data_IF_931015933916
#
_entry.id   IF_931015933916
#
_cell.length_a   1.000
_cell.length_b   1.000
_cell.length_c   1.000
_cell.angle_alpha   90.00
_cell.angle_beta   90.00
_cell.angle_gamma   90.00
#
_symmetry.space_group_name_H-M   'P 1'
#
loop_
_entity.id
_entity.type
_entity.pdbx_description
1 polymer ?
#
# COMPACT_ATOMS: atom_id res chain seq x y z
N UNK A 1 -11.49 -49.34 -11.95
CA UNK A 1 -11.59 -48.69 -10.88
C UNK A 1 -11.17 -46.75 -11.14
N UNK A 2 -11.69 -46.07 -11.83
CA UNK A 2 -11.48 -44.75 -12.30
C UNK A 2 -10.54 -44.22 -10.79
N UNK A 3 -9.27 -43.71 -10.56
CA UNK A 3 -8.27 -42.64 -9.35
C UNK A 3 -8.93 -41.81 -9.75
N UNK A 4 -10.19 -40.90 -9.44
CA UNK A 4 -9.69 -39.84 -9.53
C UNK A 4 -8.71 -39.24 -8.66
N UNK A 5 -7.28 -38.97 -9.00
CA UNK A 5 -6.64 -37.64 -8.50
C UNK A 5 -7.12 -36.39 -8.43
N UNK A 6 -7.14 -36.20 -7.22
CA UNK A 6 -7.99 -34.86 -6.82
C UNK A 6 -6.24 -34.12 -7.04
N UNK A 7 -6.58 -33.03 -7.87
CA UNK A 7 -4.82 -32.12 -8.20
C UNK A 7 -5.35 -31.26 -7.04
N UNK A 8 -4.18 -31.27 -6.20
CA UNK A 8 -3.75 -30.83 -4.91
C UNK A 8 -3.70 -29.35 -5.34
N UNK A 9 -4.91 -28.35 -5.26
CA UNK A 9 -4.98 -27.15 -4.97
C UNK A 9 -3.29 -26.13 -4.78
N UNK A 10 -2.90 -25.41 -5.76
CA UNK A 10 -1.31 -24.76 -5.40
C UNK A 10 -1.25 -24.12 -4.34
N UNK A 11 -0.46 -24.03 -3.25
CA UNK A 11 -0.39 -23.49 -2.47
C UNK A 11 1.21 -22.79 -2.28
N UNK A 12 1.40 -21.19 -2.06
CA UNK A 12 2.06 -20.30 -2.04
C UNK A 12 2.65 -19.83 -0.84
N UNK A 13 3.98 -20.18 -0.49
CA UNK A 13 4.44 -19.13 0.43
C UNK A 13 5.12 -20.21 1.14
N UNK A 14 6.03 -19.94 2.38
CA UNK A 14 6.41 -20.56 3.30
C UNK A 14 6.52 -20.72 4.77
N UNK A 15 7.45 -21.62 5.53
CA UNK A 15 7.23 -21.59 7.05
C UNK A 15 5.58 -21.32 7.45
N UNK A 16 5.17 -22.25 7.03
CA UNK A 16 3.71 -22.51 7.70
C UNK A 16 2.92 -21.18 7.09
N UNK A 17 2.98 -20.15 6.60
CA UNK A 17 2.45 -19.08 5.97
C UNK A 17 2.49 -19.25 4.68
N UNK A 18 1.19 -19.74 4.16
CA UNK A 18 0.66 -19.92 2.70
C UNK A 18 -0.84 -20.12 2.56
N UNK A 19 -1.58 -19.67 0.95
CA UNK A 19 -2.13 -19.29 0.65
C UNK A 19 -2.82 -20.23 -0.42
N UNK A 20 -3.48 -20.62 -0.90
CA UNK A 20 -4.31 -21.07 -2.14
C UNK A 20 -4.50 -19.70 -3.03
N UNK A 21 -4.61 -19.72 -4.34
CA UNK A 21 -5.23 -18.59 -5.38
C UNK A 21 -6.67 -19.18 -5.68
N UNK A 22 -7.11 -18.22 -5.69
CA UNK A 22 -8.35 -18.11 -6.26
C UNK A 22 -8.58 -16.93 -7.49
N UNK A 23 -8.64 -17.51 -8.96
CA UNK A 23 -9.09 -16.88 -9.76
C UNK A 23 -9.72 -16.43 -10.41
N UNK A 24 -11.15 -17.03 -9.82
CA UNK A 24 -12.29 -16.23 -9.59
C UNK A 24 -12.69 -15.43 -9.12
N UNK A 25 -12.19 -14.50 -8.05
CA UNK A 25 -12.70 -13.67 -6.90
C UNK A 25 -12.49 -12.59 -7.73
N UNK A 26 -13.62 -11.30 -8.09
CA UNK A 26 -13.39 -10.09 -8.22
C UNK A 26 -13.55 -10.19 -9.67
N UNK A 27 -14.39 -11.04 -10.89
CA UNK A 27 -14.38 -11.59 -12.32
C UNK A 27 -15.17 -10.41 -12.19
N UNK A 28 -14.89 -8.96 -13.71
CA UNK A 28 -15.39 -8.04 -13.78
C UNK A 28 -16.15 -7.84 -15.18
N UNK A 29 -17.44 -7.47 -15.39
CA UNK A 29 -17.86 -7.09 -16.91
C UNK A 29 -17.01 -5.62 -17.63
N UNK A 30 -15.75 -5.46 -18.61
CA UNK A 30 -14.70 -4.86 -19.09
C UNK A 30 -15.83 -3.61 -19.33
N UNK A 31 -16.83 -4.03 -20.30
CA UNK A 31 -17.84 -3.29 -20.61
C UNK A 31 -18.43 -2.26 -19.66
N UNK A 32 -18.94 -2.84 -18.67
CA UNK A 32 -20.01 -2.15 -17.75
C UNK A 32 -18.98 -1.22 -17.01
N UNK A 33 -17.89 -1.92 -16.42
CA UNK A 33 -16.70 -1.81 -15.02
C UNK A 33 -15.10 -1.67 -15.73
N UNK A 34 -15.06 -0.91 -16.93
CA UNK A 34 -14.26 -1.48 -17.24
C UNK A 34 -12.75 -0.44 -15.61
N UNK A 35 -11.74 -1.07 -16.07
CA UNK A 35 -10.14 -0.79 -15.64
C UNK A 35 -9.24 -0.54 -15.94
N UNK A 36 -8.30 0.46 -15.32
CA UNK A 36 -7.00 0.95 -15.96
C UNK A 36 -5.93 0.40 -14.79
N UNK A 37 -5.25 1.08 -14.50
CA UNK A 37 -4.41 0.83 -13.87
C UNK A 37 -4.72 0.36 -11.86
N UNK A 38 -5.04 -0.84 -11.79
CA UNK A 38 -5.52 -1.19 -10.50
C UNK A 38 -4.81 -0.83 -9.35
N UNK A 39 -4.66 0.23 -8.38
CA UNK A 39 -3.52 0.33 -7.61
C UNK A 39 -3.54 0.23 -6.20
N UNK A 40 -5.11 0.09 -5.55
CA UNK A 40 -4.70 -0.03 -4.03
C UNK A 40 -6.31 -0.56 -3.52
N UNK A 41 -6.34 -1.53 -2.89
CA UNK A 41 -7.31 -2.08 -1.97
C UNK A 41 -7.50 -1.84 -0.40
N UNK A 42 -8.93 -1.62 0.00
CA UNK A 42 -9.43 -1.62 1.04
C UNK A 42 -10.62 -2.41 1.52
N UNK A 43 -10.27 -2.52 2.77
CA UNK A 43 -11.84 -3.34 3.19
C UNK A 43 -12.67 -2.47 4.44
N UNK A 44 -13.80 -2.47 3.99
CA UNK A 44 -14.51 -1.33 4.70
C UNK A 44 -14.88 -2.27 6.17
N UNK A 45 -15.81 -1.55 6.94
CA UNK A 45 -16.74 -1.63 7.89
C UNK A 45 -17.88 -2.61 7.42
N UNK A 46 -18.51 -2.89 6.50
CA UNK A 46 -19.30 -3.78 6.47
C UNK A 46 -18.68 -5.01 5.58
N UNK A 47 -17.14 -5.63 5.21
CA UNK A 47 -16.82 -6.30 4.99
C UNK A 47 -16.54 -6.23 3.50
N UNK A 48 -16.99 -5.24 3.09
CA UNK A 48 -16.59 -5.06 1.01
C UNK A 48 -15.62 -4.93 1.27
N UNK A 49 -14.96 -5.25 -0.02
CA UNK A 49 -13.57 -4.31 -0.40
C UNK A 49 -13.51 -3.72 -1.64
N UNK A 50 -12.61 -2.52 -1.48
CA UNK A 50 -13.08 -1.35 -2.29
C UNK A 50 -11.63 -1.52 -3.25
N UNK A 51 -11.53 -1.42 -4.60
CA UNK A 51 -10.55 -1.18 -5.35
C UNK A 51 -10.38 0.04 -5.89
N UNK A 52 -9.18 0.61 -5.75
CA UNK A 52 -9.32 1.87 -6.37
C UNK A 52 -8.46 1.97 -7.84
N UNK A 53 -8.71 2.34 -8.89
CA UNK A 53 -8.09 2.61 -10.34
C UNK A 53 -8.10 4.23 -10.36
N UNK A 54 -7.41 4.32 -11.94
CA UNK A 54 -7.20 5.70 -11.90
C UNK A 54 -7.96 5.94 -13.50
N UNK A 55 -9.07 4.75 -13.89
CA UNK A 55 -10.15 4.88 -14.59
C UNK A 55 -11.06 5.71 -14.26
N UNK A 56 -12.00 6.55 -15.12
CA UNK A 56 -12.33 7.69 -14.70
C UNK A 56 -13.75 7.49 -15.13
N UNK A 57 -14.40 6.67 -15.61
CA UNK A 57 -15.66 5.95 -15.49
C UNK A 57 -16.33 5.27 -14.47
N UNK A 58 -15.08 5.08 -13.40
CA UNK A 58 -15.85 4.12 -12.08
C UNK A 58 -14.25 4.12 -11.14
N UNK A 59 -13.69 5.33 -10.74
CA UNK A 59 -12.24 4.94 -10.04
C UNK A 59 -12.00 4.31 -8.56
N UNK A 60 -13.49 3.94 -8.29
CA UNK A 60 -14.06 2.98 -7.17
C UNK A 60 -14.83 1.74 -7.40
N UNK A 61 -14.26 0.39 -7.23
CA UNK A 61 -15.17 -0.66 -7.25
C UNK A 61 -14.82 -1.35 -6.40
N UNK A 62 -16.55 -1.49 -5.92
CA UNK A 62 -16.77 -2.09 -4.46
C UNK A 62 -17.31 -3.47 -4.66
N UNK A 63 -16.74 -4.59 -4.22
CA UNK A 63 -16.67 -5.94 -4.20
C UNK A 63 -17.73 -6.72 -2.92
N UNK A 64 -18.70 -7.47 -3.00
CA UNK A 64 -18.70 -7.81 -1.40
C UNK A 64 -17.55 -8.78 -1.08
N UNK A 65 -17.74 -9.62 -0.15
CA UNK A 65 -16.60 -10.51 0.53
C UNK A 65 -16.28 -11.62 -0.61
N UNK A 66 -17.21 -12.19 -1.21
CA UNK A 66 -17.03 -13.07 -2.40
C UNK A 66 -16.65 -12.56 -2.89
N UNK A 67 -16.30 -11.58 -3.67
CA UNK A 67 -15.90 -10.97 -5.23
C UNK A 67 -16.63 -10.67 -5.98
N UNK A 68 -18.07 -10.68 -5.47
CA UNK A 68 -19.00 -10.42 -6.48
C UNK A 68 -19.29 -8.68 -6.16
N UNK A 69 -19.02 -8.44 -7.61
CA UNK A 69 -19.11 -6.91 -7.87
C UNK A 69 -20.88 -6.53 -7.08
N UNK A 70 -20.76 -5.26 -6.44
CA UNK A 70 -21.85 -4.27 -5.60
C UNK A 70 -22.29 -2.73 -6.33
N UNK A 71 -21.34 -2.09 -6.51
CA UNK A 71 -21.14 -0.79 -7.23
C UNK A 71 -20.13 -0.23 -7.14
N UNK A 72 -20.00 0.67 -8.32
CA UNK A 72 -19.09 1.71 -8.22
C UNK A 72 -19.35 3.34 -8.80
N UNK A 73 -18.47 3.88 -7.96
CA UNK A 73 -18.52 5.60 -8.46
C UNK A 73 -17.07 5.75 -8.71
N UNK A 74 -16.83 7.79 -8.60
CA UNK A 74 -15.85 8.43 -9.06
C UNK A 74 -15.77 8.26 -10.87
N UNK A 75 -15.39 9.72 -10.96
CA UNK A 75 -14.67 10.10 -12.10
C UNK A 75 -13.64 11.47 -12.06
N UNK A 76 -13.72 11.61 -10.94
CA UNK A 76 -12.60 12.63 -10.74
C UNK A 76 -11.38 12.59 -10.44
N UNK A 77 -10.94 11.18 -10.43
CA UNK A 77 -9.13 10.93 -9.98
C UNK A 77 -8.50 10.53 -10.80
N UNK A 78 -8.34 11.10 -12.12
CA UNK A 78 -7.41 10.68 -13.26
C UNK A 78 -5.91 10.33 -12.98
N UNK A 79 -5.24 10.54 -11.93
CA UNK A 79 -3.99 9.98 -11.41
C UNK A 79 -4.43 9.08 -9.88
N UNK A 80 -5.62 8.73 -9.78
CA UNK A 80 -5.95 7.68 -8.02
C UNK A 80 -4.23 6.80 -8.08
N UNK A 81 -4.21 7.02 -6.80
CA UNK A 81 -2.93 5.72 -6.44
C UNK A 81 -3.18 5.45 -5.43
N UNK A 82 -2.64 6.32 -3.82
CA UNK A 82 -3.08 6.10 -2.79
C UNK A 82 -4.82 5.57 -1.99
N UNK A 83 -4.91 4.46 -1.61
CA UNK A 83 -6.02 4.52 -1.02
C UNK A 83 -6.64 3.78 0.40
N UNK A 84 -6.12 4.75 1.20
CA UNK A 84 -6.18 4.40 2.90
C UNK A 84 -7.51 4.52 3.30
N UNK A 85 -8.20 3.81 4.29
CA UNK A 85 -9.66 4.00 4.84
C UNK A 85 -9.34 3.85 6.39
N UNK A 86 -10.44 5.21 6.95
CA UNK A 86 -10.40 5.13 8.05
C UNK A 86 -11.55 4.92 8.80
N UNK A 87 -11.52 4.01 10.04
CA UNK A 87 -13.17 3.34 10.39
C UNK A 87 -13.06 4.35 11.96
N UNK A 88 -14.58 5.19 12.07
CA UNK A 88 -14.34 6.00 13.08
C UNK A 88 -15.50 5.20 14.31
N UNK A 89 -15.79 3.74 13.81
CA UNK A 89 -16.51 2.75 14.33
C UNK A 89 -18.28 3.41 14.19
N UNK A 90 -18.65 4.74 13.83
CA UNK A 90 -19.85 4.98 12.75
C UNK A 90 -19.85 5.07 11.84
N UNK A 91 -18.68 5.63 11.01
CA UNK A 91 -18.78 5.51 9.32
C UNK A 91 -17.32 5.47 9.25
N UNK A 92 -17.22 5.34 8.01
CA UNK A 92 -15.62 5.08 7.08
C UNK A 92 -15.95 5.92 6.31
N UNK A 93 -14.42 6.61 6.20
CA UNK A 93 -13.56 7.35 5.16
C UNK A 93 -12.50 6.88 4.28
N UNK A 94 -12.74 7.36 2.87
CA UNK A 94 -11.45 7.23 2.35
C UNK A 94 -10.70 8.86 2.49
N UNK A 95 -9.20 7.97 2.10
CA UNK A 95 -8.22 8.86 1.26
C UNK A 95 -8.01 8.45 0.43
N UNK A 96 -8.21 9.95 -0.80
CA UNK A 96 -7.36 9.50 -2.10
C UNK A 96 -6.36 10.31 -2.21
N UNK A 97 -5.01 9.69 -2.51
CA UNK A 97 -4.56 10.24 -3.57
C UNK A 97 -4.71 10.56 -5.08
N UNK A 98 -4.36 11.39 -6.04
CA UNK A 98 -3.74 11.48 -7.21
C UNK A 98 -2.33 12.34 -7.40
N UNK A 99 -2.23 11.69 -8.34
CA UNK A 99 -0.95 12.07 -8.79
C UNK A 99 -0.95 12.97 -10.12
N UNK A 100 -1.91 13.05 -10.85
CA UNK A 100 -2.00 14.11 -11.79
C UNK A 100 -2.72 15.33 -11.60
N UNK A 101 -3.23 14.91 -10.32
CA UNK A 101 -4.36 16.57 -9.87
C UNK A 101 -3.65 17.25 -9.08
N UNK A 102 -1.93 16.28 -8.62
CA UNK A 102 -1.55 17.01 -7.31
C UNK A 102 -2.10 17.28 -6.19
N UNK A 103 -3.07 16.44 -5.60
CA UNK A 103 -3.81 16.46 -4.43
C UNK A 103 -4.01 15.00 -3.45
N UNK A 104 -4.65 15.40 -2.56
CA UNK A 104 -5.10 14.27 -1.65
C UNK A 104 -6.53 14.67 -1.24
N UNK A 105 -6.95 13.49 -1.28
CA UNK A 105 -8.68 14.05 -0.63
C UNK A 105 -9.47 12.89 0.85
N UNK A 106 -9.95 13.77 1.08
CA UNK A 106 -10.77 12.45 2.66
C UNK A 106 -12.44 12.34 1.79
N UNK A 107 -12.62 11.69 1.49
CA UNK A 107 -14.15 10.79 1.10
C UNK A 107 -15.21 9.85 1.75
N UNK A 108 -16.30 10.57 1.87
CA UNK A 108 -17.06 9.66 2.53
C UNK A 108 -16.88 8.35 1.32
N UNK A 109 -17.42 7.11 2.03
CA UNK A 109 -17.98 5.63 1.31
C UNK A 109 -18.56 5.77 -0.24
N UNK A 110 -19.47 6.79 0.04
CA UNK A 110 -20.54 7.07 -1.66
C UNK A 110 -19.92 8.16 -2.36
N UNK A 111 -18.56 8.46 -1.97
CA UNK A 111 -17.63 9.42 -3.03
C UNK A 111 -17.62 10.77 -3.36
N UNK A 112 -18.87 11.55 -1.66
CA UNK A 112 -18.23 12.74 -1.42
C UNK A 112 -17.45 13.49 -0.76
N UNK A 113 -16.59 14.28 -1.37
CA UNK A 113 -15.45 14.87 -1.28
C UNK A 113 -15.61 15.68 0.07
N UNK A 114 -14.49 15.37 0.74
CA UNK A 114 -15.26 16.37 2.61
C UNK A 114 -13.74 17.49 2.83
N UNK A 115 -12.44 16.97 1.99
CA UNK A 115 -11.40 17.77 2.32
C UNK A 115 -10.56 17.36 1.10
N UNK A 116 -10.01 18.48 0.81
CA UNK A 116 -9.12 18.72 -0.56
C UNK A 116 -7.74 18.93 0.30
N UNK A 117 -6.57 18.65 -0.04
CA UNK A 117 -5.33 18.97 0.49
C UNK A 117 -4.25 19.43 -0.85
N UNK A 118 -4.37 20.35 -1.11
CA UNK A 118 -3.21 20.81 -2.09
C UNK A 118 -1.73 20.75 -1.54
N UNK A 119 -1.25 20.84 -2.50
CA UNK A 119 0.75 21.03 -2.31
C UNK A 119 0.82 22.36 -1.20
N UNK A 120 1.26 22.15 0.01
CA UNK A 120 1.87 23.05 0.82
C UNK A 120 2.83 24.18 0.91
N UNK A 121 2.14 25.56 0.41
CA UNK A 121 2.68 26.52 0.00
C UNK A 121 4.05 27.06 0.84
N UNK A 122 3.77 26.89 2.17
CA UNK A 122 4.81 27.16 2.84
C UNK A 122 6.18 26.39 3.26
N UNK A 123 6.29 25.21 2.10
CA UNK A 123 7.24 23.97 2.35
C UNK A 123 8.10 24.87 1.23
N UNK A 124 9.40 25.54 0.99
CA UNK A 124 9.92 25.93 -0.35
C UNK A 124 10.33 25.03 -1.54
N UNK A 125 10.01 23.58 -1.04
CA UNK A 125 10.08 22.07 -2.58
C UNK A 125 8.55 22.07 -3.10
N UNK A 126 7.29 22.27 -2.77
CA UNK A 126 6.11 22.67 -3.15
C UNK A 126 5.67 24.77 -3.92
N UNK A 127 6.62 25.37 -4.64
CA UNK A 127 7.03 26.80 -5.14
C UNK A 127 6.21 26.59 -6.37
N UNK A 128 6.16 25.01 -6.94
CA UNK A 128 5.27 24.65 -8.28
C UNK A 128 4.72 23.60 -7.37
N UNK A 129 2.94 23.89 -8.01
CA UNK A 129 2.33 22.25 -7.47
C UNK A 129 2.67 21.63 -8.41
N UNK A 130 3.58 21.50 -9.15
CA UNK A 130 3.65 19.83 -10.01
C UNK A 130 4.69 19.14 -9.57
N UNK A 131 5.33 20.09 -8.37
CA UNK A 131 6.42 19.30 -7.41
C UNK A 131 5.68 18.28 -6.25
N UNK A 132 4.38 18.23 -6.12
CA UNK A 132 3.62 17.54 -4.99
C UNK A 132 2.79 16.31 -6.10
N UNK A 133 3.96 15.28 -5.81
CA UNK A 133 2.79 13.87 -6.81
C UNK A 133 2.92 12.84 -5.69
N UNK A 134 1.69 13.19 -4.76
CA UNK A 134 1.53 12.30 -3.28
C UNK A 134 1.49 10.81 -3.66
N UNK A 135 2.04 9.85 -3.40
CA UNK A 135 1.60 8.39 -3.86
C UNK A 135 0.48 7.48 -2.35
N UNK A 136 0.67 7.89 -0.97
CA UNK A 136 0.12 7.47 -0.18
C UNK A 136 0.03 8.39 1.42
N UNK A 137 -1.21 7.98 1.81
CA UNK A 137 -1.30 8.49 3.16
C UNK A 137 -1.21 7.34 4.41
N UNK A 138 -1.23 7.63 5.47
CA UNK A 138 -1.94 6.79 6.66
C UNK A 138 -2.35 8.08 7.91
N UNK A 139 -3.34 7.36 8.44
CA UNK A 139 -4.23 8.11 9.40
C UNK A 139 -4.55 7.45 10.56
N UNK A 140 -4.53 8.27 11.06
CA UNK A 140 -4.42 7.83 13.00
C UNK A 140 -5.72 7.95 13.61
N UNK A 141 -6.38 7.72 14.39
CA UNK A 141 -7.24 7.60 15.15
C UNK A 141 -8.05 8.37 15.43
N UNK A 142 -6.96 9.51 15.86
CA UNK A 142 -7.72 11.19 16.29
C UNK A 142 -7.88 11.73 14.85
N UNK A 143 -8.10 10.97 14.06
CA UNK A 143 -7.95 11.64 12.82
C UNK A 143 -7.08 12.58 11.87
N UNK A 144 -5.89 12.57 12.88
CA UNK A 144 -4.75 13.17 12.04
C UNK A 144 -3.97 12.39 10.74
N UNK A 145 -3.37 13.26 10.07
CA UNK A 145 -3.00 11.85 8.54
C UNK A 145 -1.58 12.19 8.35
N UNK A 146 -1.07 11.84 7.51
CA UNK A 146 0.31 11.62 6.69
C UNK A 146 0.31 11.59 5.50
N UNK A 147 0.91 12.36 4.60
CA UNK A 147 1.21 12.09 3.12
C UNK A 147 2.63 12.03 2.62
N UNK A 148 2.78 10.72 2.31
CA UNK A 148 3.94 10.55 1.66
C UNK A 148 3.71 10.93 0.06
N UNK A 149 5.45 12.06 -0.30
CA UNK A 149 4.83 12.48 -1.52
C UNK A 149 5.80 11.85 -2.54
N UNK A 150 5.95 10.38 -2.55
CA UNK A 150 6.74 9.49 -3.03
C UNK A 150 6.80 9.50 -4.56
N UNK A 151 6.16 10.39 -5.23
CA UNK A 151 6.70 10.84 -7.03
C UNK A 151 6.81 12.35 -7.25
N UNK A 152 7.15 12.98 -5.78
CA UNK A 152 7.63 14.07 -6.18
C UNK A 152 8.90 14.65 -5.04
N UNK A 153 9.02 15.78 -4.17
CA UNK A 153 9.77 16.00 -3.41
C UNK A 153 10.07 15.32 -2.08
N UNK A 154 9.35 14.15 -2.10
CA UNK A 154 9.74 12.70 -0.92
C UNK A 154 9.79 13.21 0.21
N UNK A 155 9.03 14.33 0.67
CA UNK A 155 8.71 14.93 1.97
C UNK A 155 7.61 13.91 2.62
N UNK A 156 7.38 13.51 3.93
CA UNK A 156 6.65 12.89 4.49
C UNK A 156 5.68 13.78 5.74
N UNK A 157 4.64 14.68 5.06
CA UNK A 157 3.66 15.86 5.52
C UNK A 157 2.92 15.07 6.38
N UNK A 158 2.58 15.91 8.04
CA UNK A 158 2.00 15.78 8.77
C UNK A 158 0.65 16.86 9.05
N UNK A 159 -0.57 16.43 9.17
CA UNK A 159 -1.69 17.33 9.22
C UNK A 159 -2.07 16.61 10.48
N UNK A 160 -3.47 17.73 10.76
CA UNK A 160 -4.19 17.53 11.82
C UNK A 160 -5.72 17.36 11.07
N UNK A 161 -6.90 16.86 11.70
CA UNK A 161 -8.32 16.15 10.79
C UNK A 161 -8.66 17.22 10.16
N UNK A 162 -8.64 18.54 10.45
CA UNK A 162 -8.97 19.20 9.76
C UNK A 162 -8.01 19.82 8.20
N UNK A 163 -7.03 19.12 8.33
CA UNK A 163 -5.81 19.49 6.69
C UNK A 163 -5.05 20.68 7.35
N UNK A 164 -4.93 21.28 8.41
CA UNK A 164 -3.64 22.16 8.74
C UNK A 164 -2.59 21.52 8.75
N UNK A 165 -1.30 21.96 7.95
CA UNK A 165 -0.24 21.21 8.33
C UNK A 165 0.32 21.50 9.61
N UNK A 166 0.98 20.61 10.48
CA UNK A 166 1.52 20.45 11.72
C UNK A 166 3.04 20.26 11.52
N UNK A 167 3.84 19.55 10.66
CA UNK A 167 5.09 18.87 10.72
C UNK A 167 5.12 19.04 9.31
N UNK A 168 6.82 18.51 8.92
CA UNK A 168 7.17 18.08 7.72
C UNK A 168 8.68 17.14 7.79
N UNK A 169 8.85 16.15 7.41
CA UNK A 169 10.22 15.63 7.56
C UNK A 169 10.40 14.91 5.95
N UNK A 170 11.66 14.23 6.25
CA UNK A 170 12.39 13.50 5.22
C UNK A 170 12.55 14.55 3.81
N UNK A 171 12.31 14.65 3.00
CA UNK A 171 12.81 14.80 1.63
C UNK A 171 13.73 14.13 0.42
N UNK A 172 14.25 14.53 -0.19
CA UNK A 172 15.39 13.91 -1.32
C UNK A 172 16.38 13.92 -0.99
N UNK A 173 17.35 13.05 -0.74
CA UNK A 173 18.66 12.64 -0.01
C UNK A 173 19.18 11.77 -0.25
N UNK A 174 20.71 11.60 0.60
CA UNK A 174 21.39 10.34 0.12
C UNK A 174 21.40 10.25 1.77
N UNK A 175 20.87 10.51 2.96
CA UNK A 175 20.77 10.17 4.24
C UNK A 175 19.88 8.92 4.46
N UNK A 176 20.04 8.09 5.82
CA UNK A 176 19.24 7.33 6.05
C UNK A 176 17.69 8.35 6.60
N UNK A 177 17.61 9.78 7.18
CA UNK A 177 15.92 10.33 7.04
C UNK A 177 15.40 10.95 6.25
N UNK A 178 16.64 10.60 4.58
CA UNK A 178 15.89 11.19 3.53
C UNK A 178 15.21 9.92 3.06
N UNK A 179 14.58 10.34 1.38
CA UNK A 179 14.08 9.17 0.98
C UNK A 179 14.70 9.53 -0.46
N UNK A 180 14.64 8.18 -1.40
CA UNK A 180 14.74 8.16 -2.98
C UNK A 180 13.58 7.90 -3.81
N UNK A 181 12.30 7.16 -2.97
CA UNK A 181 11.00 7.08 -3.50
C UNK A 181 10.36 6.78 -2.37
N UNK A 182 9.97 7.80 -1.33
CA UNK A 182 8.73 7.37 -0.12
C UNK A 182 7.31 6.89 -0.91
N UNK A 183 6.99 5.17 -1.20
CA UNK A 183 6.42 5.37 -2.06
C UNK A 183 5.06 5.03 -1.37
N UNK A 184 5.05 4.79 0.00
CA UNK A 184 4.09 3.83 0.96
C UNK A 184 4.04 4.18 2.57
N UNK A 185 3.25 4.57 3.00
CA UNK A 185 3.61 4.71 4.60
C UNK A 185 2.26 3.93 5.03
N UNK A 186 2.32 3.83 6.62
CA UNK A 186 1.04 2.83 7.51
C UNK A 186 1.68 3.46 8.61
N UNK A 187 1.01 3.40 9.40
CA UNK A 187 0.66 3.72 10.76
C UNK A 187 0.93 2.01 11.59
N UNK A 188 1.92 1.46 12.78
CA UNK A 188 2.56 0.60 13.43
C UNK A 188 1.71 0.72 14.36
N UNK A 189 0.94 0.10 14.98
CA UNK A 189 0.25 -0.06 16.58
C UNK A 189 0.99 -1.30 17.27
N UNK A 190 2.30 -2.35 16.19
CA UNK A 190 2.58 -3.68 16.96
C UNK A 190 3.18 -3.14 18.19
N UNK A 191 3.89 -1.90 18.23
CA UNK A 191 4.68 -1.74 19.95
C UNK A 191 4.11 -1.18 20.43
N UNK A 192 4.53 -0.43 21.83
CA UNK A 192 3.92 0.09 22.55
C UNK A 192 3.60 1.39 22.30
N UNK A 193 4.12 2.02 21.38
CA UNK A 193 3.76 3.50 20.90
C UNK A 193 3.22 3.52 19.60
N UNK A 194 2.28 3.91 18.90
CA UNK A 194 2.27 4.01 17.30
C UNK A 194 4.20 4.72 16.51
N UNK A 195 3.75 4.06 15.75
CA UNK A 195 5.30 4.57 14.69
C UNK A 195 4.62 4.32 13.15
N UNK A 196 5.68 5.24 12.51
CA UNK A 196 5.53 4.80 11.12
C UNK A 196 6.01 4.24 10.35
N UNK A 197 5.51 3.33 9.05
CA UNK A 197 6.74 2.62 8.54
C UNK A 197 6.38 3.26 7.19
N UNK A 198 7.62 3.54 6.57
CA UNK A 198 7.37 4.31 5.43
C UNK A 198 8.59 3.28 4.62
N UNK A 199 8.06 3.42 3.56
CA UNK A 199 8.86 2.36 2.06
C UNK A 199 10.00 3.43 1.69
N UNK A 200 11.08 3.20 1.26
CA UNK A 200 11.83 4.09 0.34
C UNK A 200 12.01 2.60 -0.65
N UNK A 201 11.46 2.60 -1.90
CA UNK A 201 11.10 1.65 -2.78
C UNK A 201 12.60 1.18 -3.78
N UNK A 202 13.17 2.61 -4.41
CA UNK A 202 14.65 2.00 -4.51
C UNK A 202 15.57 1.77 -4.07
N UNK A 203 15.64 2.42 -2.82
CA UNK A 203 16.30 1.66 -1.79
C UNK A 203 16.35 -0.04 -1.08
N UNK A 204 15.28 -0.55 -1.27
CA UNK A 204 14.66 -1.63 -0.80
C UNK A 204 14.58 -1.97 0.94
N UNK A 205 14.02 -0.88 1.46
CA UNK A 205 13.69 -0.81 2.17
C UNK A 205 12.32 -0.29 3.04
N UNK A 206 12.26 -0.43 4.35
CA UNK A 206 11.29 -0.11 4.81
C UNK A 206 11.75 0.92 6.12
N UNK A 207 11.29 1.92 6.43
CA UNK A 207 11.94 2.86 7.55
C UNK A 207 11.34 2.90 8.14
N UNK A 208 11.48 2.77 9.62
CA UNK A 208 10.55 3.49 10.70
C UNK A 208 11.14 4.69 11.57
N UNK A 209 10.08 5.38 11.64
CA UNK A 209 9.58 6.78 12.38
C UNK A 209 8.88 6.80 13.35
N UNK A 210 9.17 7.68 14.49
CA UNK A 210 8.02 8.23 15.35
C UNK A 210 7.01 8.80 14.76
N UNK A 211 6.03 9.43 15.01
CA UNK A 211 5.16 10.24 14.51
C UNK A 211 5.72 11.73 14.50
N UNK A 212 6.67 12.04 15.40
CA UNK A 212 7.32 13.68 14.90
C UNK A 212 8.83 13.59 14.08
N UNK A 213 8.83 12.45 13.55
CA UNK A 213 9.59 12.59 11.89
C UNK A 213 11.24 12.15 12.40
N UNK A 214 11.01 11.26 13.77
CA UNK A 214 12.66 11.04 13.95
C UNK A 214 12.49 9.33 13.46
N UNK A 215 14.18 9.20 13.31
CA UNK A 215 14.46 7.54 11.86
C UNK A 215 14.91 7.13 13.37
N UNK A 216 13.99 5.58 13.82
CA UNK A 216 13.98 5.07 14.52
C UNK A 216 14.91 3.46 14.00
N UNK A 217 14.42 2.91 13.21
CA UNK A 217 14.90 1.52 12.13
C UNK A 217 14.76 1.74 11.11
N UNK A 218 15.82 0.98 9.95
CA UNK A 218 15.85 0.57 8.65
C UNK A 218 15.98 -0.94 8.45
N UNK A 219 14.65 -1.44 8.25
CA UNK A 219 14.26 -2.71 7.71
C UNK A 219 14.68 -2.88 6.09
N UNK A 220 15.99 -3.87 5.89
CA UNK A 220 16.45 -3.85 4.66
C UNK A 220 15.96 -5.02 4.12
N UNK A 221 15.49 -5.11 2.90
CA UNK A 221 14.73 -6.08 2.34
C UNK A 221 15.47 -5.96 0.50
N UNK A 222 16.45 -6.44 0.60
CA UNK A 222 17.47 -6.53 -0.78
C UNK A 222 16.89 -7.42 -1.65
N UNK A 223 16.97 -6.79 -2.96
CA UNK A 223 15.79 -7.10 -3.78
C UNK A 223 14.10 -7.25 -4.32
N UNK A 224 14.04 -6.40 -3.18
CA UNK A 224 12.66 -6.24 -3.01
C UNK A 224 12.19 -4.99 -3.12
N UNK A 225 11.68 -4.70 -4.08
CA UNK A 225 11.29 -2.74 -4.36
C UNK A 225 9.88 -2.72 -4.17
N UNK A 226 9.70 -2.80 -2.58
CA UNK A 226 8.43 -3.19 -1.78
C UNK A 226 7.68 -1.41 -2.30
N UNK A 227 5.91 -2.00 -1.86
CA UNK A 227 5.25 -0.72 -2.58
C UNK A 227 4.44 -0.87 -0.57
N UNK A 228 3.35 -0.31 -0.31
CA UNK A 228 2.70 0.08 1.04
C UNK A 228 3.00 -1.19 1.89
N UNK A 229 2.93 -0.61 2.96
CA UNK A 229 3.04 -2.04 4.09
C UNK A 229 1.85 -1.76 4.52
N UNK A 230 0.96 -3.01 4.85
CA UNK A 230 -0.05 -3.01 5.31
C UNK A 230 0.23 -4.09 6.35
N UNK A 231 -0.51 -3.74 7.86
CA UNK A 231 -0.43 -4.56 9.14
C UNK A 231 -1.69 -4.67 9.40
N UNK A 232 -1.61 -6.84 9.32
CA UNK A 232 -2.79 -7.18 10.18
C UNK A 232 -2.75 -8.24 11.03
N UNK A 233 -2.81 -7.60 12.19
CA UNK A 233 -2.24 -8.66 13.52
C UNK A 233 -0.64 -8.43 14.17
N UNK A 234 -0.13 -9.30 14.16
CA UNK A 234 1.79 -9.52 14.25
C UNK A 234 2.21 -9.35 12.79
N UNK A 235 1.30 -9.12 11.97
CA UNK A 235 2.76 -8.87 10.78
C UNK A 235 2.15 -7.64 9.34
N UNK A 236 3.00 -7.98 8.95
CA UNK A 236 3.30 -6.84 7.85
C UNK A 236 3.28 -7.38 6.49
N UNK A 237 2.84 -7.07 5.72
CA UNK A 237 2.40 -7.42 4.38
C UNK A 237 2.38 -6.34 3.40
N UNK A 238 3.32 -6.90 2.41
CA UNK A 238 3.11 -5.74 1.34
C UNK A 238 3.67 -6.17 -0.09
N UNK A 239 3.06 -5.89 -1.08
CA UNK A 239 3.66 -6.12 -2.74
C UNK A 239 5.31 -5.70 -3.30
N UNK A 240 5.60 -6.49 -3.52
CA UNK A 240 6.66 -6.25 -4.48
C UNK A 240 6.47 -5.99 -5.40
N UNK A 241 6.45 -4.89 -6.08
CA UNK A 241 6.30 -4.54 -7.61
C UNK A 241 7.43 -4.93 -8.34
N UNK A 242 8.88 -5.17 -8.02
CA UNK A 242 9.55 -5.71 -9.16
C UNK A 242 10.61 -6.42 -8.08
N UNK A 243 11.44 -7.05 -9.05
CA UNK A 243 12.82 -8.02 -8.40
C UNK A 243 13.39 -8.08 -9.38
N UNK A 244 14.86 -7.87 -9.05
CA UNK A 244 15.55 -7.54 -7.78
C UNK A 244 15.80 -5.79 -7.99
N UNK A 245 15.14 -5.11 -8.74
CA UNK A 245 15.25 -4.02 -9.48
C UNK A 245 13.80 -3.04 -9.87
N UNK A 246 13.77 -1.94 -10.27
CA UNK A 246 12.43 -1.70 -10.59
C UNK A 246 12.35 -1.84 -12.07
N UNK A 247 13.69 -1.91 -12.77
CA UNK A 247 13.89 -2.24 -14.62
C UNK A 247 13.64 -3.23 -14.78
N UNK A 248 13.42 -4.67 -13.83
CA UNK A 248 12.79 -5.90 -13.86
C UNK A 248 10.94 -6.12 -14.15
N UNK A 249 10.47 -5.68 -15.15
CA UNK A 249 9.67 -5.71 -15.36
C UNK A 249 8.84 -7.58 -15.12
N UNK A 250 7.57 -7.80 -14.45
CA UNK A 250 7.01 -8.51 -14.39
C UNK A 250 7.72 -9.84 -13.28
N UNK A 251 8.28 -9.35 -12.82
CA UNK A 251 8.87 -9.36 -11.52
C UNK A 251 8.37 -9.73 -10.24
N UNK A 252 7.55 -9.08 -10.05
CA UNK A 252 6.47 -9.20 -8.81
C UNK A 252 6.61 -10.75 -7.80
N UNK A 253 5.86 -9.90 -6.65
CA UNK A 253 5.19 -11.14 -5.69
C UNK A 253 4.99 -10.54 -4.02
N UNK A 254 4.33 -10.73 -3.66
CA UNK A 254 4.02 -10.47 -2.16
C UNK A 254 4.94 -11.37 -0.66
N UNK A 255 5.12 -10.04 0.02
CA UNK A 255 6.41 -10.54 1.03
C UNK A 255 5.72 -10.39 2.20
N UNK A 256 5.89 -11.18 3.48
CA UNK A 256 5.26 -11.13 4.98
C UNK A 256 6.35 -11.03 5.50
N UNK A 257 6.67 -10.19 6.75
CA UNK A 257 7.22 -10.09 7.91
C UNK A 257 6.81 -10.18 8.84
N UNK A 258 7.09 -10.72 10.10
CA UNK A 258 6.77 -11.00 11.37
C UNK A 258 6.68 -9.46 12.07
N UNK A 259 6.33 -9.96 13.25
CA UNK A 259 6.64 -8.71 14.22
C UNK A 259 7.64 -8.21 15.00
N UNK A 260 9.10 -8.97 14.77
CA UNK A 260 10.32 -8.43 14.49
C UNK A 260 10.83 -7.83 13.36
N UNK A 261 10.02 -7.60 12.23
CA UNK A 261 10.44 -7.37 11.10
C UNK A 261 11.23 -8.29 9.99
N UNK A 262 11.07 -9.42 10.44
CA UNK A 262 11.61 -10.27 9.64
C UNK A 262 11.02 -11.23 8.53
N UNK A 263 11.41 -11.04 7.22
CA UNK A 263 10.98 -11.35 6.20
C UNK A 263 10.46 -13.15 6.89
N UNK A 264 9.06 -13.20 6.59
CA UNK A 264 8.53 -15.32 6.98
C UNK A 264 8.20 -15.79 5.71
N UNK A 265 7.83 -15.19 5.24
CA UNK A 265 6.69 -15.64 3.91
C UNK A 265 7.15 -14.67 2.75
N UNK A 266 7.30 -15.32 1.33
CA UNK A 266 6.96 -14.85 0.06
C UNK A 266 6.05 -15.22 -0.25
N UNK A 267 4.72 -15.03 -1.29
CA UNK A 267 3.98 -15.75 -2.31
C UNK A 267 4.58 -15.37 -3.41
N UNK A 268 4.59 -16.41 -4.82
CA UNK A 268 5.61 -16.57 -5.77
C UNK A 268 7.19 -15.60 -5.60
N UNK A 269 7.56 -15.56 -4.48
CA UNK A 269 8.63 -15.10 -4.07
C UNK A 269 10.06 -16.26 -3.82
N UNK A 270 11.07 -15.84 -3.62
CA UNK A 270 12.61 -17.09 -2.82
C UNK A 270 12.33 -16.69 -2.01
N UNK A 271 12.34 -18.51 -0.93
CA UNK A 271 12.33 -18.16 0.46
C UNK A 271 12.87 -17.80 1.18
N UNK A 272 12.32 -16.58 2.11
CA UNK A 272 13.40 -15.91 2.80
C UNK A 272 14.55 -17.13 3.54
N UNK A 273 15.41 -16.68 3.39
CA UNK A 273 17.02 -16.87 4.30
C UNK A 273 17.35 -16.18 5.01
N UNK A 274 18.03 -16.51 5.93
CA UNK A 274 19.33 -15.72 6.73
C UNK A 274 20.48 -16.21 6.59
N UNK A 275 21.69 -15.41 6.51
CA UNK A 275 22.26 -15.56 6.66
C UNK A 275 23.62 -14.57 7.76
N UNK A 276 24.45 -14.95 8.69
CA UNK A 276 24.85 -14.18 9.88
C UNK A 276 23.78 -12.82 10.59
N UNK A 277 22.47 -13.19 10.37
CA UNK A 277 20.87 -12.08 10.72
C UNK A 277 20.76 -11.76 9.58
N UNK A 278 21.34 -11.38 8.29
CA UNK A 278 21.10 -10.83 7.54
C UNK A 278 20.54 -11.19 6.57
N UNK A 279 18.95 -10.90 5.71
CA UNK A 279 18.49 -11.27 4.97
C UNK A 279 19.49 -11.51 3.27
N UNK A 280 19.08 -12.36 2.61
CA UNK A 280 19.81 -12.99 2.01
C UNK A 280 18.58 -11.90 0.42
N UNK A 281 19.53 -11.68 -0.54
CA UNK A 281 18.35 -11.22 -1.74
C UNK A 281 17.21 -12.05 -1.83
N UNK A 282 15.87 -11.33 -2.24
CA UNK A 282 15.02 -12.08 -2.87
C UNK A 282 14.59 -11.61 -4.06
N UNK A 283 14.08 -12.94 -4.34
CA UNK A 283 13.39 -12.63 -6.07
C UNK A 283 12.27 -13.21 -6.38
N UNK A 284 11.82 -12.93 -7.26
CA UNK A 284 10.22 -13.51 -8.22
C UNK A 284 10.98 -15.34 -8.49
N UNK A 285 10.43 -16.18 -7.76
CA UNK A 285 10.43 -18.07 -8.05
C UNK A 285 9.38 -18.56 -8.54
N UNK A 286 8.26 -17.77 -7.81
CA UNK A 286 6.89 -18.36 -9.32
C UNK A 286 5.68 -17.44 -10.09
N UNK A 287 5.82 -17.04 -11.08
CA UNK A 287 5.18 -16.25 -11.90
C UNK A 287 3.77 -16.28 -11.87
N UNK A 288 3.35 -16.18 -10.25
CA UNK A 288 1.83 -15.88 -9.96
C UNK A 288 1.73 -14.47 -9.90
N UNK A 289 2.47 -13.25 -9.88
CA UNK A 289 2.18 -11.85 -10.21
C UNK A 289 2.90 -11.73 -11.14
N UNK A 290 2.20 -10.28 -11.66
CA UNK A 290 3.43 -9.62 -12.54
C UNK A 290 3.96 -8.32 -11.40
N UNK A 291 3.21 -7.61 -11.80
CA UNK A 291 3.34 -6.00 -10.95
C UNK A 291 2.57 -5.51 -10.04
N UNK A 292 2.51 -6.01 -9.01
CA UNK A 292 1.71 -6.18 -7.61
C UNK A 292 1.98 -5.21 -7.35
N UNK A 293 1.09 -3.75 -6.47
CA UNK A 293 0.97 -3.00 -6.51
C UNK A 293 1.04 -2.61 -4.97
N UNK A 294 -0.13 -3.41 -4.45
CA UNK A 294 -0.71 -3.31 -3.51
C UNK A 294 -1.14 -4.26 -2.62
N UNK A 295 -1.17 -4.92 -1.55
CA UNK A 295 -2.22 -5.63 -0.48
C UNK A 295 -3.21 -5.23 0.09
N UNK A 296 -4.40 -5.78 0.22
CA UNK A 296 -5.83 -5.79 1.20
C UNK A 296 -5.61 -7.15 1.62
N UNK A 297 -5.70 -7.06 3.42
CA UNK A 297 -6.08 -8.16 4.10
C UNK A 297 -6.98 -7.87 5.10
N UNK A 298 -7.91 -9.09 3.97
CA UNK A 298 -9.54 -8.76 5.01
C UNK A 298 -9.41 -9.20 6.34
N UNK A 299 -10.74 -9.68 6.81
CA UNK A 299 -10.77 -9.70 8.22
C UNK A 299 -10.74 -11.08 8.53
N UNK A 300 -10.85 -12.15 7.72
CA UNK A 300 -10.91 -13.38 7.32
C UNK A 300 -9.28 -13.97 7.69
N UNK A 301 -8.05 -13.03 6.87
CA UNK A 301 -6.60 -13.07 6.82
C UNK A 301 -6.66 -13.50 5.03
N UNK A 302 -7.68 -13.60 4.24
CA UNK A 302 -7.51 -13.19 2.82
C UNK A 302 -6.19 -12.47 2.17
N UNK A 303 -5.44 -12.36 1.86
CA UNK A 303 -5.15 -11.25 0.78
C UNK A 303 -5.60 -11.14 -0.81
#
# INVERSE_FOLDING_TARGET
KNLFIREKTPVYGHNGITYSMNTQWGALNPEKTPVNDCHEMVQDSKGRILLLTNETKNNVIIYNKSGSYVESWGTEFPGAHGLTIQKTGKEDFLFITDTAKHQVYKITIDGKILLTIDAPADIPAYQKKEAFIPTETAVLDNGEFYIADGYGAQHILHYDEKGTLKNSFGGKGEGDQFFDNAHGICIDYRGKTPTLIITDRTRNVFKRFSLDGKLMEIIHLPGACVCRPVIKGDYLYAAVLRSPSLSEADSGFVTILNKENKVVSNLGGSEPKYENGKLNPLSQAEKIFRNPHDVCVDDEGSI
#
